data_IF_623109187249
#
_entry.id   IF_623109187249
#
_cell.length_a   1.000
_cell.length_b   1.000
_cell.length_c   1.000
_cell.angle_alpha   90.00
_cell.angle_beta   90.00
_cell.angle_gamma   90.00
#
_symmetry.space_group_name_H-M   'P 1'
#
loop_
_entity.id
_entity.type
_entity.pdbx_description
1 polymer ?
#
# COMPACT_ATOMS: atom_id res chain seq x y z
N UNK A 1 -24.89 -6.97 -15.94
CA UNK A 1 -23.49 -6.95 -15.87
C UNK A 1 -22.21 -6.04 -16.11
N UNK A 2 -22.01 -5.19 -16.11
CA UNK A 2 -20.44 -4.33 -16.15
C UNK A 2 -19.19 -5.14 -16.17
N UNK A 3 -18.73 -4.68 -17.56
CA UNK A 3 -16.99 -5.36 -17.60
C UNK A 3 -16.57 -4.32 -17.31
N UNK A 4 -16.41 -3.34 -16.97
CA UNK A 4 -15.77 -1.77 -16.44
C UNK A 4 -16.53 -1.72 -15.19
N UNK A 5 -14.98 -1.19 -14.38
CA UNK A 5 -15.42 -0.93 -12.95
C UNK A 5 -14.22 0.78 -13.16
N UNK A 6 -15.11 1.78 -12.62
CA UNK A 6 -14.50 3.09 -12.38
C UNK A 6 -14.09 2.73 -10.73
N UNK A 7 -12.88 3.05 -10.49
CA UNK A 7 -11.96 3.52 -9.46
C UNK A 7 -12.57 4.72 -8.17
N UNK A 8 -13.75 4.58 -7.96
CA UNK A 8 -14.39 6.00 -7.16
C UNK A 8 -14.22 5.29 -5.95
N UNK A 9 -13.27 5.77 -5.18
CA UNK A 9 -13.40 5.02 -3.75
C UNK A 9 -13.97 6.10 -2.64
N UNK A 10 -14.83 6.88 -2.71
CA UNK A 10 -15.77 7.37 -2.17
C UNK A 10 -16.88 7.17 -2.15
N UNK A 11 -17.41 6.38 -2.59
CA UNK A 11 -18.47 5.42 -2.89
C UNK A 11 -18.29 4.39 -1.83
N UNK A 12 -17.56 3.74 -1.02
CA UNK A 12 -17.32 2.96 0.14
C UNK A 12 -16.76 3.42 1.17
N UNK A 13 -16.86 2.78 2.28
CA UNK A 13 -16.29 3.18 3.46
C UNK A 13 -15.02 2.42 3.49
N UNK A 14 -13.70 2.82 4.02
CA UNK A 14 -12.88 1.92 4.32
C UNK A 14 -12.44 1.19 5.33
N UNK A 15 -11.95 0.07 5.07
CA UNK A 15 -11.55 -0.67 6.09
C UNK A 15 -10.67 -0.01 6.96
N UNK A 16 -10.22 0.05 8.37
CA UNK A 16 -9.30 0.57 9.25
C UNK A 16 -8.68 -0.56 9.75
N UNK A 17 -7.12 -0.17 9.77
CA UNK A 17 -6.08 -1.05 10.08
C UNK A 17 -5.25 -0.42 10.50
N UNK A 18 -3.84 -0.93 11.03
CA UNK A 18 -2.74 -0.38 11.54
C UNK A 18 -1.61 -1.47 11.07
N UNK A 19 -0.22 -1.42 11.65
CA UNK A 19 0.54 -2.66 11.48
C UNK A 19 0.35 -3.51 12.61
N UNK A 20 0.61 -4.92 12.30
CA UNK A 20 1.58 -5.53 13.68
C UNK A 20 1.97 -5.21 14.19
N UNK A 21 1.94 -5.29 15.82
CA UNK A 21 2.45 -4.83 16.80
C UNK A 21 4.06 -5.37 16.46
N UNK A 22 4.09 -6.71 16.36
CA UNK A 22 5.71 -7.11 16.34
C UNK A 22 6.72 -6.68 14.77
N UNK A 23 5.83 -5.82 14.25
CA UNK A 23 6.19 -5.03 13.01
C UNK A 23 6.93 -3.67 12.96
N UNK A 24 5.40 -2.93 13.98
CA UNK A 24 6.09 -1.73 14.12
C UNK A 24 7.02 -1.26 14.36
N UNK A 25 7.90 -0.42 14.20
CA UNK A 25 8.91 0.01 14.41
C UNK A 25 9.05 1.68 15.33
N UNK A 26 7.93 3.02 14.21
CA UNK A 26 7.98 3.83 15.09
C UNK A 26 6.57 4.51 14.94
N UNK A 27 6.11 5.18 15.65
CA UNK A 27 5.06 5.79 15.18
C UNK A 27 3.55 5.35 15.69
N UNK A 28 2.64 5.61 14.92
CA UNK A 28 1.31 5.31 15.34
C UNK A 28 0.54 5.07 13.41
N UNK A 29 1.22 4.69 13.24
CA UNK A 29 0.45 4.62 11.32
C UNK A 29 -0.86 4.14 11.68
N UNK A 30 -2.02 4.69 10.82
CA UNK A 30 -3.26 4.16 10.85
C UNK A 30 -3.49 4.34 9.35
N UNK A 31 -4.31 2.55 8.93
CA UNK A 31 -4.49 2.57 7.63
C UNK A 31 -5.68 2.66 7.61
N UNK A 32 -5.98 2.93 5.80
CA UNK A 32 -7.33 2.71 5.64
C UNK A 32 -7.58 2.59 4.33
N UNK A 33 -7.93 1.58 3.74
CA UNK A 33 -7.78 0.77 2.65
C UNK A 33 -9.52 0.71 2.03
N UNK A 34 -9.83 1.25 0.83
CA UNK A 34 -11.11 0.78 0.21
C UNK A 34 -10.62 -0.18 -0.83
N UNK A 35 -11.27 -1.07 -0.57
CA UNK A 35 -10.48 -2.40 -1.62
C UNK A 35 -11.90 -2.58 -2.74
N UNK A 36 -11.72 -2.15 -3.98
CA UNK A 36 -12.89 -1.61 -5.24
C UNK A 36 -13.08 -3.17 -5.80
N UNK A 37 -11.78 -4.35 -5.97
CA UNK A 37 -12.29 -5.54 -6.50
C UNK A 37 -11.83 -6.54 -5.83
N UNK A 38 -12.03 -7.10 -5.82
CA UNK A 38 -11.58 -8.76 -5.52
C UNK A 38 -12.11 -9.37 -6.88
N UNK A 39 -11.31 -10.11 -7.83
CA UNK A 39 -11.34 -10.57 -8.93
C UNK A 39 -10.46 -11.94 -8.95
N UNK A 40 -10.95 -13.26 -9.81
CA UNK A 40 -10.63 -14.46 -9.90
C UNK A 40 -8.95 -14.29 -9.58
N UNK A 41 -8.25 -15.54 -9.42
CA UNK A 41 -6.67 -15.59 -9.75
C UNK A 41 -6.38 -15.21 -8.39
N UNK A 42 -6.86 -14.34 -7.09
CA UNK A 42 -6.35 -13.41 -6.05
C UNK A 42 -5.90 -12.18 -6.43
N UNK A 43 -6.38 -11.77 -7.24
CA UNK A 43 -6.22 -10.61 -7.43
C UNK A 43 -7.58 -8.99 -6.92
N UNK A 44 -6.91 -7.86 -6.36
CA UNK A 44 -7.38 -6.94 -5.53
C UNK A 44 -6.51 -5.87 -5.88
N UNK A 45 -7.60 -4.95 -6.19
CA UNK A 45 -7.51 -3.52 -6.20
C UNK A 45 -8.26 -2.71 -5.76
N UNK A 46 -7.45 -1.45 -5.18
CA UNK A 46 -8.38 -0.07 -4.40
C UNK A 46 -7.10 0.77 -4.03
N UNK A 47 -7.76 1.69 -3.35
CA UNK A 47 -7.11 3.03 -2.79
C UNK A 47 -6.35 2.29 -1.39
N UNK A 48 -5.31 2.56 -0.75
CA UNK A 48 -4.89 2.80 0.37
C UNK A 48 -4.12 3.51 0.49
N UNK A 49 -4.53 4.60 2.33
CA UNK A 49 -3.58 5.39 2.57
C UNK A 49 -3.21 5.16 3.93
N UNK A 50 -2.00 5.71 4.36
CA UNK A 50 -1.25 5.54 5.94
C UNK A 50 -0.79 6.93 6.37
N UNK A 51 -1.48 7.01 7.72
CA UNK A 51 -0.74 8.06 8.19
C UNK A 51 1.05 7.78 8.42
N UNK A 52 1.33 8.78 9.41
CA UNK A 52 3.23 9.07 9.73
C UNK A 52 3.45 7.40 10.33
N UNK A 53 4.18 7.18 10.20
CA UNK A 53 4.77 6.05 11.06
C UNK A 53 6.06 5.26 10.06
N UNK A 54 6.55 4.09 10.86
CA UNK A 54 7.68 2.99 10.34
C UNK A 54 7.04 1.98 10.47
N UNK A 55 7.15 0.80 9.56
CA UNK A 55 6.90 -0.72 9.99
C UNK A 55 8.12 -1.52 9.32
N UNK A 56 8.18 -2.72 9.47
CA UNK A 56 8.26 -3.90 8.49
C UNK A 56 7.25 -4.53 7.48
N UNK A 57 7.85 -4.52 6.49
CA UNK A 57 6.88 -5.27 5.57
C UNK A 57 7.65 -6.63 5.06
N UNK A 58 6.80 -7.59 4.67
CA UNK A 58 7.39 -8.93 3.96
C UNK A 58 6.44 -9.27 2.97
N UNK A 59 6.62 -9.33 1.48
CA UNK A 59 5.82 -9.57 0.86
C UNK A 59 5.74 -11.11 0.39
N UNK A 60 4.75 -11.87 0.19
CA UNK A 60 4.09 -13.16 -0.22
C UNK A 60 3.26 -13.13 -1.57
N UNK A 61 2.75 -11.52 -1.95
CA UNK A 61 2.14 -11.12 -2.72
C UNK A 61 2.54 -10.05 -3.73
N UNK A 62 2.75 -10.32 -5.22
CA UNK A 62 2.91 -9.57 -5.89
C UNK A 62 1.51 -8.22 -5.71
N UNK A 63 2.40 -7.33 -5.80
CA UNK A 63 2.06 -5.59 -5.98
C UNK A 63 2.60 -5.01 -6.69
N UNK A 64 1.65 -4.59 -7.69
CA UNK A 64 1.86 -3.01 -8.19
C UNK A 64 0.91 -1.05 -7.53
N UNK A 65 1.61 -0.46 -7.36
CA UNK A 65 1.41 0.48 -6.98
C UNK A 65 1.16 1.92 -7.26
N UNK A 66 0.91 3.17 -7.57
CA UNK A 66 1.12 4.57 -7.84
C UNK A 66 0.25 4.98 -6.90
N UNK A 67 1.86 6.13 -6.32
CA UNK A 67 1.16 7.11 -5.81
C UNK A 67 0.57 8.30 -5.65
N UNK A 68 -0.53 8.43 -5.08
CA UNK A 68 -1.40 9.87 -5.28
C UNK A 68 -0.83 11.21 -4.94
N UNK A 69 -0.59 10.79 -3.50
CA UNK A 69 -0.24 11.94 -2.83
C UNK A 69 0.66 11.49 -1.61
N UNK A 70 1.56 12.30 -0.55
CA UNK A 70 1.86 12.28 0.37
C UNK A 70 3.78 12.21 0.25
N UNK A 71 4.14 11.83 0.78
CA UNK A 71 5.85 11.24 0.82
C UNK A 71 5.91 9.65 1.74
N UNK A 72 6.34 9.08 1.16
CA UNK A 72 6.74 7.28 1.89
C UNK A 72 8.37 7.33 1.16
N UNK A 73 8.76 6.59 1.96
CA UNK A 73 9.99 5.81 1.71
C UNK A 73 9.98 4.36 2.04
N UNK A 74 10.23 3.59 1.22
CA UNK A 74 10.46 2.02 1.02
C UNK A 74 12.02 1.47 0.91
N UNK A 75 12.31 1.00 1.88
CA UNK A 75 13.78 0.25 2.13
C UNK A 75 13.88 -1.58 1.81
N UNK A 76 14.48 -1.76 0.78
CA UNK A 76 14.90 -2.94 0.89
C UNK A 76 15.98 -3.36 2.20
N UNK A 77 16.20 -5.09 2.41
CA UNK A 77 16.95 -5.73 3.18
C UNK A 77 18.10 -5.52 2.86
N UNK A 78 18.10 -5.53 1.52
CA UNK A 78 19.26 -5.59 0.08
C UNK A 78 19.93 -3.77 0.18
N UNK A 79 19.87 -2.59 0.90
CA UNK A 79 19.51 -1.63 0.95
C UNK A 79 19.25 -0.98 -0.26
N UNK A 80 18.52 -1.12 -0.64
CA UNK A 80 17.84 -0.11 -2.00
C UNK A 80 16.81 0.49 -1.01
N UNK A 81 16.81 2.08 -1.54
CA UNK A 81 16.29 3.35 -1.11
C UNK A 81 15.59 3.67 -2.31
N UNK A 82 13.96 3.91 -2.49
CA UNK A 82 12.98 4.06 -2.73
C UNK A 82 12.22 5.64 -2.40
N UNK A 83 12.53 6.36 -2.50
CA UNK A 83 11.63 7.95 -2.03
C UNK A 83 10.44 7.98 -2.62
N UNK A 84 8.95 7.52 -2.52
CA UNK A 84 7.89 7.98 -3.08
C UNK A 84 7.09 9.16 -3.05
N UNK A 85 7.20 9.62 -4.29
CA UNK A 85 6.18 11.25 -4.06
C UNK A 85 4.63 10.76 -5.03
N UNK A 86 3.81 11.55 -5.00
CA UNK A 86 2.88 11.85 -6.01
C UNK A 86 3.90 11.25 -7.75
N UNK A 87 2.83 10.33 -8.40
CA UNK A 87 3.42 10.28 -9.51
C UNK A 87 4.48 8.65 -9.43
N UNK A 88 5.01 8.35 -8.43
CA UNK A 88 5.89 7.19 -8.62
C UNK A 88 5.14 6.30 -8.66
N UNK A 89 5.66 5.25 -9.31
CA UNK A 89 4.95 3.44 -9.33
C UNK A 89 6.08 2.87 -8.70
N UNK A 90 5.82 1.55 -8.27
CA UNK A 90 6.72 0.61 -8.28
C UNK A 90 6.12 -0.55 -8.00
N UNK A 91 6.59 -1.24 -8.51
CA UNK A 91 6.45 -2.78 -8.02
C UNK A 91 7.01 -3.77 -6.80
N UNK A 92 6.08 -4.16 -6.12
CA UNK A 92 7.12 -5.45 -5.65
C UNK A 92 6.96 -6.63 -5.29
N UNK A 93 7.65 -7.30 -5.35
CA UNK A 93 7.44 -8.99 -5.61
C UNK A 93 7.47 -9.68 -4.59
N UNK A 94 6.84 -11.18 -4.73
CA UNK A 94 6.34 -11.76 -3.57
C UNK A 94 8.34 -12.05 -3.25
N UNK A 95 8.78 -11.97 -1.60
CA UNK A 95 9.54 -12.12 -1.40
C UNK A 95 10.88 -10.64 -0.79
N UNK A 96 9.68 -9.78 -1.39
CA UNK A 96 10.44 -8.68 -0.58
C UNK A 96 10.54 -8.47 0.58
N UNK A 97 11.40 -8.12 1.17
CA UNK A 97 11.37 -7.39 2.91
C UNK A 97 12.29 -6.25 3.05
N UNK A 98 11.65 -5.32 4.01
CA UNK A 98 12.44 -4.14 4.42
C UNK A 98 11.42 -3.57 4.96
N UNK A 99 11.10 -1.78 4.54
CA UNK A 99 10.31 -1.13 6.04
C UNK A 99 9.63 -0.23 4.94
N UNK A 100 8.46 0.02 5.09
CA UNK A 100 7.89 0.96 4.62
C UNK A 100 7.84 2.49 5.76
N UNK A 101 8.32 3.80 5.04
CA UNK A 101 8.04 4.83 6.50
C UNK A 101 7.59 5.68 5.92
N UNK A 102 6.12 6.15 6.19
CA UNK A 102 5.30 7.16 5.93
C UNK A 102 5.66 8.46 6.44
N UNK A 103 6.15 9.10 5.85
CA UNK A 103 6.82 10.73 6.30
C UNK A 103 5.49 11.96 6.19
N UNK A 104 5.12 12.02 5.41
CA UNK A 104 3.80 12.93 5.12
C UNK A 104 2.86 11.52 4.73
N UNK A 105 1.51 11.54 5.74
CA UNK A 105 0.13 10.88 4.77
C UNK A 105 0.47 10.37 3.88
N UNK A 106 0.45 9.57 3.19
CA UNK A 106 0.79 8.71 1.99
C UNK A 106 -1.13 7.82 1.63
N UNK A 107 -1.29 8.61 -0.03
CA UNK A 107 -2.79 7.78 -0.57
C UNK A 107 -2.12 6.88 -2.19
N UNK A 108 -2.16 6.02 -2.24
CA UNK A 108 -1.92 5.25 -3.23
C UNK A 108 -2.92 4.51 -4.24
N UNK A 109 -3.37 3.84 -5.18
CA UNK A 109 -3.44 3.03 -5.91
C UNK A 109 -2.81 1.76 -6.25
N UNK A 110 -3.47 0.20 -5.38
CA UNK A 110 -2.70 -0.31 -5.55
C UNK A 110 -3.34 -1.78 -6.71
N UNK A 111 -2.56 -2.88 -6.97
CA UNK A 111 -3.70 -3.80 -7.57
C UNK A 111 -2.04 -4.96 -6.75
N UNK A 112 -2.79 -5.71 -6.46
CA UNK A 112 -2.48 -6.66 -5.40
C UNK A 112 -2.73 -8.34 -6.26
N UNK A 113 -1.98 -9.45 -6.88
CA UNK A 113 -2.37 -10.50 -6.86
C UNK A 113 -1.78 -11.61 -6.26
N UNK A 114 -2.22 -12.16 -5.30
CA UNK A 114 -2.21 -13.62 -3.63
C UNK A 114 -1.55 -14.68 -5.15
#
# INVERSE_FOLDING_TARGET
MTKALRFDFAAIAPEIGRPAEDRLISGDPQFRTWNLEEAEGGIYCGVWEATPGRWRIVYDEWEYFNILSGHSIVTSDEGEVFDLKAGDRLVLRPGFKGTWEVVETTRKDYVIRL
#
